data_IF_664350739388
#
_entry.id   IF_664350739388
#
_cell.length_a   1.000
_cell.length_b   1.000
_cell.length_c   1.000
_cell.angle_alpha   90.00
_cell.angle_beta   90.00
_cell.angle_gamma   90.00
#
_symmetry.space_group_name_H-M   'P 1'
#
loop_
_entity.id
_entity.type
_entity.pdbx_description
1 polymer ?
#
# COMPACT_ATOMS: atom_id res chain seq x y z
N UNK A 1 36.45 62.02 -60.54
CA UNK A 1 37.59 62.32 -59.27
C UNK A 1 37.30 61.93 -58.18
N UNK A 2 38.16 61.23 -57.60
CA UNK A 2 38.07 60.73 -55.98
C UNK A 2 37.60 59.45 -55.45
N UNK A 3 38.14 58.09 -55.86
CA UNK A 3 38.57 56.82 -54.86
C UNK A 3 38.86 56.81 -53.26
N UNK A 4 37.76 56.42 -52.83
CA UNK A 4 38.74 55.46 -51.27
C UNK A 4 38.08 54.57 -50.73
N UNK A 5 38.39 53.26 -50.78
CA UNK A 5 37.87 52.27 -49.57
C UNK A 5 37.73 52.52 -48.29
N UNK A 6 36.69 51.69 -47.87
CA UNK A 6 37.32 51.42 -46.36
C UNK A 6 36.20 49.88 -46.50
N UNK A 7 36.91 48.49 -46.28
CA UNK A 7 36.35 47.56 -46.05
C UNK A 7 36.63 47.20 -44.67
N UNK A 8 35.75 46.91 -44.02
CA UNK A 8 35.64 46.23 -42.28
C UNK A 8 34.09 45.08 -42.29
N UNK A 9 34.95 44.21 -41.84
CA UNK A 9 34.45 42.93 -41.47
C UNK A 9 33.93 43.66 -40.03
N UNK A 10 32.67 43.28 -39.36
CA UNK A 10 32.88 42.55 -38.53
C UNK A 10 31.08 42.49 -37.82
N UNK A 11 30.73 41.22 -36.98
CA UNK A 11 30.13 41.13 -35.53
C UNK A 11 28.61 41.02 -36.11
N UNK A 12 27.89 40.31 -36.54
CA UNK A 12 26.44 39.73 -36.36
C UNK A 12 25.81 39.70 -35.06
N UNK A 13 25.19 40.08 -34.59
CA UNK A 13 24.64 39.90 -33.22
C UNK A 13 22.72 40.62 -33.10
N UNK A 14 22.36 39.50 -33.23
CA UNK A 14 20.96 39.91 -32.28
C UNK A 14 19.87 40.61 -32.86
N UNK A 15 18.52 40.13 -33.15
CA UNK A 15 17.64 40.03 -32.52
C UNK A 15 16.16 39.30 -33.57
N UNK A 16 15.77 38.51 -33.00
CA UNK A 16 14.43 38.16 -33.62
C UNK A 16 13.46 37.82 -32.36
N UNK A 17 12.19 38.49 -32.52
CA UNK A 17 11.24 38.68 -31.74
C UNK A 17 10.43 37.28 -31.72
N UNK A 18 10.26 36.52 -30.80
CA UNK A 18 8.80 36.46 -30.10
C UNK A 18 7.68 36.00 -30.99
N UNK A 19 7.26 34.77 -30.92
CA UNK A 19 5.96 34.16 -30.33
C UNK A 19 5.44 33.56 -31.65
N UNK A 20 4.25 32.61 -31.41
CA UNK A 20 3.63 31.85 -30.38
C UNK A 20 3.56 30.41 -30.89
N UNK A 21 4.25 29.72 -30.22
CA UNK A 21 4.08 28.41 -30.65
C UNK A 21 4.71 27.25 -28.96
N UNK A 22 3.59 27.01 -28.39
CA UNK A 22 4.21 25.95 -27.42
C UNK A 22 3.09 26.10 -26.50
N UNK A 23 1.77 25.15 -26.96
CA UNK A 23 0.72 24.84 -25.74
C UNK A 23 1.42 23.66 -25.10
N UNK A 24 1.79 24.40 -23.71
CA UNK A 24 2.42 23.37 -22.73
C UNK A 24 1.11 22.61 -22.20
N UNK A 25 0.26 21.80 -23.00
CA UNK A 25 -0.32 20.57 -22.41
C UNK A 25 0.64 20.18 -21.40
N UNK A 26 0.24 20.64 -19.89
CA UNK A 26 0.67 20.30 -18.75
C UNK A 26 -0.12 18.93 -18.03
N UNK A 27 1.02 17.87 -18.69
CA UNK A 27 0.45 16.58 -18.48
C UNK A 27 0.06 16.02 -17.26
N UNK A 28 -0.25 16.51 -16.58
CA UNK A 28 -0.02 15.95 -14.50
C UNK A 28 -0.33 14.41 -15.02
N UNK A 29 0.83 13.47 -14.46
CA UNK A 29 1.42 12.26 -14.67
C UNK A 29 1.10 12.20 -13.60
N UNK A 30 -0.16 11.45 -13.06
CA UNK A 30 -0.82 10.89 -12.27
C UNK A 30 0.13 9.98 -11.41
N UNK A 31 1.10 9.80 -10.68
CA UNK A 31 2.14 8.59 -10.00
C UNK A 31 1.15 7.72 -9.57
N UNK A 32 1.69 6.81 -10.20
CA UNK A 32 1.35 5.02 -9.91
C UNK A 32 1.09 4.68 -8.46
N UNK A 33 0.10 4.31 -7.92
CA UNK A 33 0.02 3.57 -6.34
C UNK A 33 1.24 2.92 -6.10
N UNK A 34 1.74 3.00 -4.59
CA UNK A 34 3.19 2.24 -4.74
C UNK A 34 2.68 2.23 -3.15
N UNK A 35 3.77 0.86 -2.28
CA UNK A 35 4.05 1.46 -0.99
C UNK A 35 5.54 1.82 -1.08
N UNK A 36 5.21 2.66 0.58
CA UNK A 36 6.81 3.17 0.67
C UNK A 36 6.90 2.81 2.07
N UNK A 37 8.11 2.80 2.79
CA UNK A 37 8.18 2.87 4.43
C UNK A 37 8.57 4.02 4.63
N UNK A 38 8.05 4.39 6.21
CA UNK A 38 8.37 5.54 6.56
C UNK A 38 9.63 5.40 7.68
N UNK A 39 10.61 6.59 7.47
CA UNK A 39 12.33 6.68 7.71
C UNK A 39 12.17 6.99 9.00
N UNK A 40 11.51 7.57 9.83
CA UNK A 40 11.04 8.25 11.23
C UNK A 40 9.53 8.28 11.64
N UNK A 41 9.41 8.89 12.50
CA UNK A 41 8.09 8.61 13.25
C UNK A 41 7.43 10.52 12.40
N UNK A 42 6.19 9.98 11.57
CA UNK A 42 5.64 11.13 11.35
C UNK A 42 4.01 11.67 12.11
N UNK A 43 3.68 12.25 12.22
CA UNK A 43 2.80 13.37 12.80
C UNK A 43 1.82 13.79 11.65
N UNK A 44 0.58 13.56 11.36
CA UNK A 44 -0.19 14.25 10.49
C UNK A 44 -1.67 14.68 11.20
N UNK A 45 -2.15 15.48 11.56
CA UNK A 45 -3.31 15.62 12.13
C UNK A 45 -3.36 14.84 13.70
N UNK A 46 -4.11 13.92 14.24
CA UNK A 46 -4.19 13.31 14.99
C UNK A 46 -3.73 11.74 14.85
N UNK A 47 -3.13 11.44 13.13
CA UNK A 47 -2.14 10.24 12.84
C UNK A 47 -0.79 10.43 13.08
N UNK A 48 -0.82 9.44 14.37
CA UNK A 48 1.01 9.38 14.12
C UNK A 48 1.54 7.63 13.37
N UNK A 49 2.34 7.58 12.51
CA UNK A 49 2.93 6.59 12.27
C UNK A 49 4.52 6.69 12.48
N UNK A 50 4.70 5.62 12.87
CA UNK A 50 5.89 5.25 13.82
C UNK A 50 7.38 5.13 12.61
N UNK A 51 7.88 4.95 12.37
CA UNK A 51 9.15 5.01 11.81
C UNK A 51 9.20 3.09 11.77
N UNK A 52 9.63 3.00 10.11
CA UNK A 52 9.77 1.51 9.53
C UNK A 52 8.23 0.86 9.40
N UNK A 53 7.07 1.84 9.08
CA UNK A 53 6.14 1.67 8.73
C UNK A 53 5.88 1.86 7.38
N UNK A 54 5.02 0.23 6.65
CA UNK A 54 4.73 0.33 5.75
C UNK A 54 3.73 0.90 4.84
N UNK A 55 3.10 1.79 4.30
CA UNK A 55 2.13 2.60 4.14
C UNK A 55 1.84 2.77 2.28
N UNK A 56 0.88 2.75 2.13
CA UNK A 56 0.06 2.68 0.38
C UNK A 56 0.25 4.41 0.16
N UNK A 57 1.09 4.39 -0.78
CA UNK A 57 1.06 5.90 -1.14
C UNK A 57 0.15 5.94 -2.75
N UNK A 58 -1.36 6.81 -2.34
CA UNK A 58 -1.91 6.70 -3.89
C UNK A 58 -1.34 7.29 -4.15
N UNK A 59 -0.86 8.82 -4.62
CA UNK A 59 -0.45 9.22 -5.49
C UNK A 59 0.58 10.53 -4.22
N UNK A 60 1.67 11.40 -5.53
CA UNK A 60 2.73 12.29 -5.24
C UNK A 60 1.89 13.81 -5.67
N UNK A 61 2.52 14.34 -4.73
CA UNK A 61 1.73 15.83 -5.81
C UNK A 61 3.35 17.35 -5.15
N UNK A 62 3.71 17.86 -6.23
CA UNK A 62 4.66 18.73 -6.13
C UNK A 62 4.18 20.41 -5.91
N UNK A 63 4.43 20.50 -4.64
CA UNK A 63 3.80 21.91 -4.85
C UNK A 63 5.02 22.84 -3.89
N UNK A 64 5.24 23.97 -4.22
CA UNK A 64 6.50 25.10 -4.04
C UNK A 64 8.12 24.39 -4.28
N UNK A 65 8.14 23.43 -5.36
CA UNK A 65 9.39 22.29 -5.35
C UNK A 65 9.49 21.56 -4.03
N UNK A 66 8.49 21.23 -3.20
CA UNK A 66 8.21 20.15 -2.22
C UNK A 66 7.58 18.87 -2.65
N UNK A 67 8.15 17.93 -2.53
CA UNK A 67 6.84 17.00 -2.60
C UNK A 67 6.24 16.07 -1.51
N UNK A 68 4.97 15.90 -1.83
CA UNK A 68 4.33 15.73 -0.89
C UNK A 68 3.46 14.26 -1.64
N UNK A 69 3.07 13.71 -0.52
CA UNK A 69 2.96 12.09 -0.76
C UNK A 69 1.04 12.05 0.27
N UNK A 70 0.01 11.41 -0.51
CA UNK A 70 -0.87 11.16 -0.51
C UNK A 70 -0.76 9.60 0.05
N UNK A 71 -1.17 9.27 1.34
CA UNK A 71 -1.14 8.07 2.27
C UNK A 71 -2.71 7.29 2.69
N UNK A 72 -3.03 6.15 1.72
CA UNK A 72 -3.68 5.06 2.37
C UNK A 72 -3.93 4.87 3.50
N UNK A 73 -5.07 5.13 4.60
CA UNK A 73 -5.53 4.85 5.77
C UNK A 73 -6.39 3.48 5.72
N UNK A 74 -7.17 3.50 4.51
CA UNK A 74 -8.07 2.34 4.57
C UNK A 74 -7.75 1.20 4.55
N UNK A 75 -6.63 0.75 4.38
CA UNK A 75 -5.57 -0.75 4.08
C UNK A 75 -4.89 -0.47 5.50
N UNK A 76 -4.95 0.43 6.47
CA UNK A 76 -4.07 0.04 7.96
C UNK A 76 -4.72 -0.27 8.83
N UNK A 77 -4.38 -0.51 9.94
CA UNK A 77 -4.30 -1.56 11.61
C UNK A 77 -5.82 -0.13 11.62
N UNK A 78 -6.76 -1.36 12.56
CA UNK A 78 -7.66 -0.51 13.31
C UNK A 78 -7.40 0.56 14.17
N UNK A 79 -6.03 0.99 14.35
CA UNK A 79 -5.59 1.54 15.60
C UNK A 79 -5.61 2.30 14.52
N UNK A 80 -4.62 2.78 13.57
CA UNK A 80 -4.53 3.64 12.89
C UNK A 80 -5.76 4.38 12.26
N UNK A 81 -6.73 3.25 11.83
CA UNK A 81 -7.95 3.88 11.20
C UNK A 81 -8.72 4.92 11.97
N UNK A 82 -8.47 4.18 13.65
CA UNK A 82 -9.58 4.58 14.37
C UNK A 82 -9.02 6.35 14.98
N UNK A 83 -7.63 6.71 14.65
CA UNK A 83 -7.31 7.83 15.22
C UNK A 83 -7.94 9.06 14.20
N UNK A 84 -8.48 8.79 13.36
CA UNK A 84 -9.25 9.79 12.47
C UNK A 84 -10.43 9.25 11.64
N UNK A 85 -11.28 10.43 10.89
CA UNK A 85 -12.08 9.72 10.04
C UNK A 85 -11.73 10.16 8.49
N UNK A 86 -10.81 10.81 8.36
CA UNK A 86 -10.10 10.20 7.20
C UNK A 86 -9.67 9.63 6.49
N UNK A 87 -9.84 9.26 4.99
CA UNK A 87 -9.53 8.20 4.61
C UNK A 87 -7.85 8.40 4.13
N UNK A 88 -7.03 9.14 3.95
CA UNK A 88 -6.33 9.39 4.19
C UNK A 88 -5.28 11.10 4.66
N UNK A 89 -3.71 10.55 4.47
CA UNK A 89 -2.93 11.86 5.21
C UNK A 89 -2.24 12.10 4.25
N UNK A 90 -2.44 14.07 4.31
CA UNK A 90 -0.63 14.16 3.37
C UNK A 90 0.50 14.28 3.98
N UNK A 91 1.32 14.09 3.95
CA UNK A 91 2.91 14.04 4.38
C UNK A 91 3.84 14.49 3.23
N UNK A 92 5.22 15.08 3.80
CA UNK A 92 6.03 15.62 2.52
C UNK A 92 7.04 14.36 2.62
N UNK A 93 7.17 13.88 1.21
CA UNK A 93 7.88 12.90 0.43
C UNK A 93 9.21 12.51 1.04
N UNK A 94 9.94 14.07 0.86
CA UNK A 94 11.40 13.83 0.95
C UNK A 94 11.89 13.58 2.67
N UNK A 95 12.82 12.83 2.52
CA UNK A 95 13.25 12.46 4.18
C UNK A 95 12.27 11.57 5.03
N UNK A 96 10.92 11.29 4.74
CA UNK A 96 9.91 11.02 5.40
C UNK A 96 9.60 9.37 4.63
N UNK A 97 10.40 9.29 3.46
CA UNK A 97 9.19 8.24 2.77
C UNK A 97 10.60 7.31 1.97
N UNK A 98 10.88 6.04 1.95
CA UNK A 98 11.63 5.21 1.12
C UNK A 98 10.58 3.94 0.18
N UNK A 99 10.50 4.44 -0.28
CA UNK A 99 9.96 3.25 -2.07
C UNK A 99 10.37 1.98 -1.67
N UNK A 100 8.79 1.44 -1.69
CA UNK A 100 9.50 -0.35 -1.45
C UNK A 100 9.51 -0.77 -3.17
N UNK A 101 10.23 -2.16 -3.32
CA UNK A 101 9.89 -2.41 -4.35
C UNK A 101 8.66 -3.30 -4.58
N UNK A 102 8.31 -3.75 -5.85
CA UNK A 102 6.67 -4.09 -6.24
C UNK A 102 6.14 -5.52 -5.25
N UNK A 103 7.52 -6.54 -4.59
CA UNK A 103 7.04 -7.64 -4.45
C UNK A 103 6.65 -7.94 -2.97
N UNK A 104 5.94 -6.73 -2.48
CA UNK A 104 5.58 -6.19 -1.22
C UNK A 104 3.91 -6.84 -1.75
N UNK A 105 3.53 -8.24 -0.79
CA UNK A 105 2.15 -8.53 -0.40
C UNK A 105 1.19 -7.67 -0.04
N UNK A 106 0.11 -6.94 -1.13
CA UNK A 106 -0.67 -6.24 -1.02
C UNK A 106 -1.65 -6.66 0.31
N UNK A 107 -2.43 -5.44 0.95
CA UNK A 107 -3.36 -5.73 1.87
C UNK A 107 -4.25 -6.61 1.77
N UNK A 108 -4.87 -7.76 2.46
CA UNK A 108 -5.53 -8.51 1.80
C UNK A 108 -6.95 -8.73 2.77
N UNK A 109 -8.34 -8.56 2.51
CA UNK A 109 -9.18 -9.01 3.50
C UNK A 109 -10.27 -11.06 3.22
N UNK A 110 -9.89 -11.16 4.22
CA UNK A 110 -10.41 -12.85 3.89
C UNK A 110 -11.41 -13.13 4.79
N UNK A 111 -12.73 -13.65 4.63
CA UNK A 111 -13.79 -13.89 4.93
C UNK A 111 -13.83 -15.43 5.45
N UNK A 112 -14.46 -15.96 6.11
CA UNK A 112 -14.79 -16.76 6.75
C UNK A 112 -15.16 -17.93 5.66
N UNK A 113 -14.64 -18.94 5.12
CA UNK A 113 -15.78 -20.21 4.06
C UNK A 113 -15.24 -20.05 3.24
N UNK A 114 -15.93 -21.18 2.26
CA UNK A 114 -15.69 -21.80 0.91
C UNK A 114 -15.18 -20.93 -0.25
N UNK A 115 -16.87 -20.28 0.23
CA UNK A 115 -17.38 -19.02 -1.41
C UNK A 115 -18.01 -17.94 -0.87
N UNK A 116 -17.87 -17.04 -1.65
CA UNK A 116 -19.18 -15.96 -1.79
C UNK A 116 -20.07 -16.33 -1.57
N UNK A 117 -21.07 -15.85 -0.72
CA UNK A 117 -22.93 -16.52 -0.73
C UNK A 117 -23.36 -15.34 0.02
N UNK A 118 -23.81 -13.78 -1.03
CA UNK A 118 -24.00 -12.91 -1.19
C UNK A 118 -24.18 -12.01 0.38
N UNK A 119 -25.35 -11.45 0.73
CA UNK A 119 -25.13 -10.85 2.00
C UNK A 119 -24.65 -11.26 3.23
N UNK A 120 -23.70 -12.18 2.99
CA UNK A 120 -22.76 -13.15 4.29
C UNK A 120 -21.41 -12.46 4.31
N UNK A 121 -21.20 -11.36 3.88
CA UNK A 121 -19.38 -11.01 3.60
C UNK A 121 -19.57 -10.20 4.56
N UNK A 122 -20.92 -9.60 5.09
CA UNK A 122 -20.30 -8.34 6.04
C UNK A 122 -20.10 -8.73 7.60
N UNK A 123 -20.89 -10.27 7.83
CA UNK A 123 -21.20 -10.94 9.15
C UNK A 123 -20.07 -11.80 9.10
N UNK A 124 -19.21 -12.59 8.11
CA UNK A 124 -18.37 -13.64 8.52
C UNK A 124 -17.26 -13.08 8.92
N UNK A 125 -16.60 -13.45 9.67
CA UNK A 125 -15.48 -13.43 10.60
C UNK A 125 -14.37 -13.27 9.36
N UNK A 126 -13.89 -12.23 9.69
CA UNK A 126 -12.59 -12.26 8.98
C UNK A 126 -11.32 -12.14 9.18
N UNK A 127 -10.14 -11.99 8.76
CA UNK A 127 -8.78 -11.98 8.71
C UNK A 127 -8.44 -10.94 7.95
N UNK A 128 -7.62 -9.71 8.33
CA UNK A 128 -7.48 -8.43 7.58
C UNK A 128 -5.81 -8.42 7.50
N UNK A 129 -5.38 -8.66 6.40
CA UNK A 129 -3.67 -8.19 6.33
C UNK A 129 -3.34 -7.13 5.92
N UNK A 130 -2.96 -5.97 6.95
CA UNK A 130 -2.89 -4.71 6.61
C UNK A 130 -1.56 -4.24 6.20
N UNK A 131 -1.53 -3.01 5.22
CA UNK A 131 -0.53 -2.37 5.10
C UNK A 131 0.79 -1.91 5.67
N UNK A 132 0.08 -1.80 6.55
CA UNK A 132 1.18 -1.43 8.02
C UNK A 132 1.60 -2.75 8.84
N UNK A 133 1.39 -4.05 8.60
CA UNK A 133 2.04 -5.35 8.83
C UNK A 133 1.27 -5.41 9.74
N UNK A 134 0.25 -5.95 10.03
CA UNK A 134 -0.63 -6.37 11.14
C UNK A 134 -1.23 -7.37 10.25
N UNK A 135 -1.72 -8.59 10.83
CA UNK A 135 -2.83 -9.19 10.79
C UNK A 135 -3.86 -9.18 12.00
N UNK A 136 -5.31 -8.81 11.65
CA UNK A 136 -6.40 -8.38 12.36
C UNK A 136 -7.41 -9.75 12.56
N UNK A 137 -8.27 -10.05 13.11
CA UNK A 137 -8.87 -10.88 13.40
C UNK A 137 -10.38 -10.22 13.47
N UNK A 138 -11.40 -10.47 12.99
CA UNK A 138 -12.93 -10.01 13.42
C UNK A 138 -13.92 -10.84 13.73
N UNK A 139 -14.22 -11.35 14.55
CA UNK A 139 -14.85 -12.42 14.67
C UNK A 139 -16.46 -12.19 14.15
N UNK A 140 -17.25 -11.31 14.09
CA UNK A 140 -18.33 -10.66 13.40
C UNK A 140 -17.63 -9.97 12.01
N UNK A 141 -17.19 -9.49 11.52
CA UNK A 141 -16.41 -9.66 10.28
C UNK A 141 -16.54 -7.69 9.96
N UNK A 142 -17.33 -7.36 11.02
CA UNK A 142 -17.51 -5.75 10.96
C UNK A 142 -15.71 -5.10 11.05
N UNK A 143 -15.13 -4.79 10.10
CA UNK A 143 -14.41 -3.91 10.18
C UNK A 143 -13.57 -2.51 11.13
N UNK A 144 -15.05 -1.94 11.17
CA UNK A 144 -15.00 -0.71 12.17
C UNK A 144 -14.78 -1.14 13.56
N UNK A 145 -15.06 -2.12 14.12
CA UNK A 145 -15.10 -2.64 15.38
C UNK A 145 -13.50 -2.99 15.61
N UNK A 146 -13.56 -3.22 17.03
CA UNK A 146 -12.12 -3.39 17.21
C UNK A 146 -11.57 -4.78 16.73
N UNK A 147 -10.60 -4.80 16.12
CA UNK A 147 -10.63 -6.54 16.48
C UNK A 147 -10.41 -7.66 17.66
N UNK A 148 -10.91 -8.62 16.99
CA UNK A 148 -10.90 -9.41 18.35
C UNK A 148 -9.86 -10.11 18.97
N UNK A 149 -8.80 -10.02 17.78
CA UNK A 149 -7.16 -10.15 18.16
C UNK A 149 -6.52 -9.11 16.88
N UNK A 150 -4.88 -8.87 17.42
CA UNK A 150 -4.23 -8.06 16.68
C UNK A 150 -2.85 -8.47 16.89
N UNK A 151 -2.23 -8.65 15.83
CA UNK A 151 -0.45 -9.01 15.55
C UNK A 151 -0.03 -8.54 14.66
N UNK A 152 1.13 -8.00 15.28
CA UNK A 152 2.13 -7.46 14.43
C UNK A 152 3.00 -8.76 13.56
N UNK A 153 3.06 -8.43 12.51
CA UNK A 153 3.98 -8.79 11.30
C UNK A 153 5.34 -8.49 11.58
N UNK A 154 6.10 -9.39 11.57
CA UNK A 154 7.41 -8.92 11.82
C UNK A 154 8.17 -9.41 9.90
N UNK A 155 7.34 -10.28 9.51
CA UNK A 155 8.46 -10.39 7.77
C UNK A 155 7.21 -11.01 7.15
N UNK A 156 6.91 -10.76 6.26
CA UNK A 156 6.36 -11.84 4.88
C UNK A 156 7.35 -12.30 3.66
N UNK A 157 6.68 -13.32 3.23
CA UNK A 157 7.80 -13.83 2.62
C UNK A 157 6.62 -14.58 1.07
N UNK A 158 6.44 -14.28 0.39
CA UNK A 158 5.50 -14.90 -0.62
C UNK A 158 6.19 -15.86 -1.56
N UNK A 159 5.74 -17.00 -2.23
CA UNK A 159 6.67 -17.98 -2.69
C UNK A 159 5.35 -18.95 -3.55
N UNK A 160 5.42 -18.27 -5.16
CA UNK A 160 4.41 -18.38 -5.82
C UNK A 160 2.91 -18.30 -5.00
N UNK A 161 1.54 -19.08 -5.21
CA UNK A 161 0.70 -18.91 -4.40
C UNK A 161 0.68 -18.89 -2.81
N UNK A 162 1.63 -19.20 -2.34
CA UNK A 162 1.48 -19.18 -0.76
C UNK A 162 2.32 -17.89 -0.33
N UNK A 163 1.86 -17.58 0.66
CA UNK A 163 2.37 -16.09 1.25
C UNK A 163 2.56 -16.50 2.97
N UNK A 164 3.38 -16.79 3.36
CA UNK A 164 4.12 -16.69 4.76
C UNK A 164 4.22 -15.50 5.45
N UNK A 165 3.15 -15.28 6.58
CA UNK A 165 3.35 -14.00 7.84
C UNK A 165 4.14 -14.66 8.72
N UNK A 166 5.03 -14.09 9.49
CA UNK A 166 5.68 -14.32 10.44
C UNK A 166 5.58 -13.29 11.77
N UNK A 167 5.33 -13.74 12.95
CA UNK A 167 5.33 -13.06 13.99
C UNK A 167 6.22 -13.17 15.04
N UNK A 168 6.40 -12.50 16.05
CA UNK A 168 7.15 -12.82 17.00
C UNK A 168 6.64 -13.74 18.39
N UNK A 169 4.97 -13.29 18.41
CA UNK A 169 4.04 -13.61 19.95
C UNK A 169 2.91 -14.68 18.45
N UNK A 170 2.44 -15.31 19.18
CA UNK A 170 1.17 -16.35 18.51
C UNK A 170 0.10 -15.55 18.03
N UNK A 171 -0.57 -15.39 16.90
CA UNK A 171 -1.53 -14.52 16.58
C UNK A 171 -2.66 -15.33 16.76
N UNK A 172 -2.86 -15.43 18.12
CA UNK A 172 -4.37 -15.68 19.11
C UNK A 172 -5.67 -15.59 17.95
N UNK A 173 -6.14 -16.85 18.13
CA UNK A 173 -7.50 -17.29 17.06
C UNK A 173 -7.12 -17.72 15.60
N UNK A 174 -5.91 -17.62 15.29
CA UNK A 174 -5.41 -17.93 14.16
C UNK A 174 -4.36 -19.21 14.20
N UNK A 175 -4.74 -19.66 12.94
CA UNK A 175 -4.03 -21.19 12.73
C UNK A 175 -2.66 -21.46 12.39
N UNK A 176 -1.84 -20.35 13.63
CA UNK A 176 -0.49 -20.15 12.83
C UNK A 176 0.07 -21.42 13.96
N UNK A 177 1.56 -21.44 13.03
CA UNK A 177 2.62 -22.71 13.65
C UNK A 177 3.50 -21.72 14.51
N UNK A 178 3.90 -22.19 16.01
CA UNK A 178 4.97 -22.28 16.53
C UNK A 178 6.94 -22.87 15.48
N UNK A 179 7.43 -21.77 15.17
CA UNK A 179 8.62 -22.70 14.32
C UNK A 179 9.64 -22.34 14.94
N UNK A 180 9.80 -21.36 15.79
CA UNK A 180 11.14 -20.89 16.74
C UNK A 180 10.88 -20.70 18.32
N UNK A 181 11.82 -20.28 19.30
CA UNK A 181 11.71 -20.20 20.67
C UNK A 181 12.05 -18.96 20.78
N UNK A 182 13.01 -18.76 20.23
CA UNK A 182 13.53 -17.32 19.93
C UNK A 182 13.55 -16.79 18.63
N UNK A 183 13.49 -14.96 18.74
CA UNK A 183 13.96 -14.18 17.91
C UNK A 183 12.51 -13.68 17.49
N UNK A 184 12.17 -12.71 16.35
CA UNK A 184 11.24 -12.01 15.71
C UNK A 184 10.46 -13.22 14.62
N UNK A 185 10.91 -13.84 14.47
CA UNK A 185 9.95 -15.24 13.57
C UNK A 185 9.86 -16.25 14.44
N UNK A 186 9.03 -16.27 15.36
CA UNK A 186 8.46 -17.46 15.94
C UNK A 186 7.48 -18.06 15.91
N UNK A 187 6.86 -17.63 15.11
CA UNK A 187 5.04 -18.41 15.25
C UNK A 187 5.22 -17.61 13.08
N UNK A 188 4.31 -18.66 12.74
CA UNK A 188 4.11 -18.40 11.01
C UNK A 188 2.84 -18.83 10.74
N UNK A 189 2.13 -17.88 9.75
CA UNK A 189 0.86 -18.43 9.30
C UNK A 189 0.89 -18.37 8.16
N UNK A 190 0.37 -19.18 7.13
CA UNK A 190 0.71 -20.02 5.87
C UNK A 190 -0.61 -19.26 5.52
N UNK A 191 -0.90 -18.84 4.25
CA UNK A 191 -2.01 -18.15 3.60
C UNK A 191 -1.94 -19.00 1.92
N UNK A 192 -2.65 -19.30 1.32
CA UNK A 192 -2.09 -20.51 0.14
C UNK A 192 -3.36 -19.90 -0.58
N UNK A 193 -3.43 -18.94 -1.25
CA UNK A 193 -4.50 -18.86 -2.71
C UNK A 193 -4.57 -20.11 -3.79
N UNK A 194 -5.68 -20.57 -3.44
CA UNK A 194 -6.48 -21.52 -4.26
C UNK A 194 -6.21 -21.30 -5.57
N UNK A 195 -6.53 -22.32 -6.50
CA UNK A 195 -7.00 -22.32 -8.04
C UNK A 195 -7.87 -21.70 -7.83
N UNK A 196 -8.47 -20.78 -8.84
CA UNK A 196 -9.17 -20.14 -9.64
C UNK A 196 -10.04 -20.55 -10.29
N UNK A 197 -11.27 -20.66 -9.66
CA UNK A 197 -12.61 -21.70 -10.95
C UNK A 197 -13.50 -20.47 -11.45
N UNK A 198 -13.58 -20.23 -12.80
CA UNK A 198 -13.92 -19.82 -13.81
C UNK A 198 -15.40 -19.36 -13.69
N UNK A 199 -15.83 -18.32 -13.10
CA UNK A 199 -17.21 -18.00 -12.88
C UNK A 199 -17.69 -17.86 -11.19
N UNK A 200 -16.46 -17.87 -10.54
CA UNK A 200 -16.57 -17.81 -9.30
C UNK A 200 -16.49 -16.35 -8.95
N UNK A 201 -17.62 -15.92 -7.76
CA UNK A 201 -17.94 -14.50 -7.22
C UNK A 201 -16.93 -14.49 -6.29
N UNK A 202 -15.57 -15.08 -6.31
CA UNK A 202 -14.44 -15.21 -5.06
C UNK A 202 -13.65 -15.87 -5.49
N UNK A 203 -12.15 -15.32 -4.96
CA UNK A 203 -11.08 -15.98 -4.99
C UNK A 203 -10.92 -16.37 -3.68
N UNK A 204 -10.81 -18.24 -3.05
CA UNK A 204 -10.68 -19.01 -2.28
C UNK A 204 -9.66 -18.85 -1.72
N UNK A 205 -8.91 -19.20 -0.36
CA UNK A 205 -7.80 -19.47 0.27
C UNK A 205 -7.76 -20.24 1.63
N UNK A 206 -6.86 -20.99 1.39
CA UNK A 206 -6.47 -21.81 2.52
C UNK A 206 -6.18 -21.04 3.74
N UNK A 207 -5.86 -21.19 4.61
CA UNK A 207 -5.14 -20.43 6.19
C UNK A 207 -4.98 -21.31 7.10
N UNK A 208 -3.36 -21.63 7.42
CA UNK A 208 -2.98 -22.29 8.54
C UNK A 208 -2.91 -24.06 7.76
N UNK A 209 -4.29 -24.66 7.39
CA UNK A 209 -4.31 -25.81 7.21
C UNK A 209 -4.84 -25.98 5.75
N UNK A 210 -4.84 -27.05 4.70
CA UNK A 210 -5.53 -26.46 3.74
C UNK A 210 -7.00 -27.09 3.53
N UNK A 211 -8.20 -27.75 4.64
CA UNK A 211 -9.29 -27.84 4.80
C UNK A 211 -10.01 -26.67 6.01
N UNK A 212 -8.99 -25.50 5.78
CA UNK A 212 -8.91 -23.86 6.77
C UNK A 212 -9.44 -22.92 5.54
N UNK A 213 -11.04 -22.89 5.00
CA UNK A 213 -11.33 -22.01 3.98
C UNK A 213 -11.56 -20.85 4.17
N UNK A 214 -11.29 -19.48 3.59
CA UNK A 214 -11.53 -18.33 3.35
C UNK A 214 -11.65 -17.98 2.26
N UNK A 215 -12.63 -16.83 1.87
CA UNK A 215 -12.62 -15.97 0.39
C UNK A 215 -12.17 -14.85 0.59
N UNK A 216 -12.35 -14.35 -0.53
CA UNK A 216 -12.12 -12.96 -0.97
C UNK A 216 -12.91 -12.21 -2.03
N UNK A 217 -14.20 -11.58 -2.02
CA UNK A 217 -15.51 -11.18 -3.00
C UNK A 217 -14.15 -11.06 -4.38
N UNK A 218 -14.51 -11.12 -5.51
CA UNK A 218 -14.15 -10.53 -6.60
C UNK A 218 -15.02 -9.29 -7.18
N UNK A 219 -14.81 -8.01 -8.22
CA UNK A 219 -15.48 -7.22 -8.20
C UNK A 219 -16.90 -7.71 -9.30
N UNK A 220 -16.90 -9.03 -9.59
CA UNK A 220 -18.01 -9.48 -9.80
C UNK A 220 -18.86 -9.82 -9.22
N UNK A 221 -18.97 -9.89 -7.93
CA UNK A 221 -19.60 -10.19 -6.76
C UNK A 221 -20.31 -9.15 -6.39
#
# INVERSE_FOLDING_TARGET
MKIKKLIGLTAATLLAALGLGLSTQANAATSKSFYATTTRQIKSGKVTLPANTRVSVWYTATKNHKQYASIDLTQMSYGTRHTTKATSITIPYSHNLKKLKSNDPASLSLGKGFKYASNTWTKTPKLNFTTDNYVEYFANGNLNQKPTSSTKITKTRQKGNVTYYYAKKNMLKLPDKRISKKGNYQYRLTVRKNKVVSGDLSISYSVGSSKNYFYTPTLKA
#
